data_IF_598121493917
#
_entry.id   IF_598121493917
#
_cell.length_a   1.000
_cell.length_b   1.000
_cell.length_c   1.000
_cell.angle_alpha   90.00
_cell.angle_beta   90.00
_cell.angle_gamma   90.00
#
_symmetry.space_group_name_H-M   'P 1'
#
loop_
_entity.id
_entity.type
_entity.pdbx_description
1 polymer ?
#
# COMPACT_ATOMS: atom_id res chain seq x y z
N UNK A 1 57.92 -7.72 18.46
CA UNK A 1 56.94 -8.28 18.69
C UNK A 1 56.28 -7.24 19.98
N UNK A 2 55.00 -6.63 18.77
CA UNK A 2 53.59 -7.44 19.32
C UNK A 2 53.44 -6.44 20.63
N UNK A 3 52.35 -5.70 20.62
CA UNK A 3 51.23 -5.68 20.02
C UNK A 3 50.06 -4.68 19.83
N UNK A 4 49.60 -4.45 18.52
CA UNK A 4 48.73 -3.38 18.50
C UNK A 4 47.55 -3.96 17.82
N UNK A 5 46.48 -3.86 19.40
CA UNK A 5 45.39 -4.61 19.40
C UNK A 5 44.83 -3.32 20.22
N UNK A 6 43.47 -2.88 19.77
CA UNK A 6 42.39 -2.78 19.44
C UNK A 6 41.74 -1.44 18.68
N UNK A 7 41.99 -0.50 17.42
CA UNK A 7 41.17 0.63 17.73
C UNK A 7 40.10 -0.23 17.34
N UNK A 8 38.80 -0.15 18.34
CA UNK A 8 37.68 -0.60 18.30
C UNK A 8 36.93 0.82 17.45
N UNK A 9 37.20 0.60 15.97
CA UNK A 9 36.25 1.70 15.51
C UNK A 9 34.66 1.42 15.46
N UNK A 10 34.30 2.20 16.80
CA UNK A 10 33.02 2.64 17.22
C UNK A 10 31.89 3.26 15.92
N UNK A 11 31.82 1.95 15.27
CA UNK A 11 30.58 2.70 14.32
C UNK A 11 29.45 3.79 15.02
N UNK A 12 29.29 5.07 14.72
CA UNK A 12 28.86 6.14 14.94
C UNK A 12 27.28 5.37 15.47
N UNK A 13 27.10 5.75 16.67
CA UNK A 13 25.72 5.30 17.21
C UNK A 13 24.47 5.95 16.38
N UNK A 14 24.00 4.82 15.82
CA UNK A 14 22.84 5.04 14.58
C UNK A 14 21.97 6.27 15.80
N UNK A 15 21.53 6.86 15.17
CA UNK A 15 20.06 7.07 15.75
C UNK A 15 18.64 6.54 15.87
N UNK A 16 18.06 6.44 16.93
CA UNK A 16 17.17 5.87 16.90
C UNK A 16 15.84 5.34 15.46
N UNK A 17 15.66 7.05 15.11
CA UNK A 17 14.72 7.03 14.09
C UNK A 17 15.42 6.06 12.82
N UNK A 18 17.15 5.65 12.39
CA UNK A 18 17.49 5.47 11.28
C UNK A 18 17.18 3.61 11.86
N UNK A 19 17.25 3.27 13.12
CA UNK A 19 17.22 1.91 13.30
C UNK A 19 15.94 1.54 13.17
N UNK A 20 15.11 1.90 13.79
CA UNK A 20 13.24 2.11 13.18
C UNK A 20 13.45 2.17 11.74
N UNK A 21 13.78 3.22 10.79
CA UNK A 21 13.69 3.29 9.45
C UNK A 21 14.22 1.72 9.05
N UNK A 22 15.36 1.56 9.44
CA UNK A 22 15.56 0.10 8.92
C UNK A 22 15.01 -1.36 9.10
N UNK A 23 14.36 -1.13 9.88
CA UNK A 23 13.92 -2.48 10.97
C UNK A 23 12.59 -2.65 9.52
N UNK A 24 11.82 -1.32 9.75
CA UNK A 24 10.53 -1.16 8.71
C UNK A 24 10.86 -1.51 7.23
N UNK A 25 12.03 -0.99 6.71
CA UNK A 25 12.67 -1.33 5.25
C UNK A 25 12.69 -2.83 5.33
N UNK A 26 13.09 -3.72 6.10
CA UNK A 26 13.25 -5.19 5.87
C UNK A 26 12.49 -5.80 6.25
N UNK A 27 11.28 -5.14 7.07
CA UNK A 27 10.03 -6.03 7.28
C UNK A 27 8.85 -6.17 5.65
N UNK A 28 9.53 -5.25 5.66
CA UNK A 28 8.68 -4.61 3.98
C UNK A 28 9.41 -5.49 2.74
N UNK A 29 11.02 -5.38 2.52
CA UNK A 29 11.71 -6.94 1.95
C UNK A 29 11.26 -7.80 1.97
N UNK A 30 10.95 -8.33 3.21
CA UNK A 30 10.95 -9.80 3.37
C UNK A 30 9.26 -9.79 3.42
N UNK A 31 8.32 -9.18 3.70
CA UNK A 31 6.88 -9.30 3.32
C UNK A 31 6.56 -9.72 1.77
N UNK A 32 7.39 -9.21 0.72
CA UNK A 32 7.20 -8.81 -0.90
C UNK A 32 8.56 -10.42 -1.01
N UNK A 33 9.46 -10.66 -0.54
CA UNK A 33 10.02 -11.60 -0.83
C UNK A 33 9.37 -13.17 -0.53
N UNK A 34 8.59 -13.42 0.72
CA UNK A 34 7.90 -14.18 1.52
C UNK A 34 6.40 -14.33 0.62
N UNK A 35 5.94 -13.23 0.04
CA UNK A 35 5.10 -12.69 -0.50
C UNK A 35 3.33 -13.12 0.46
N UNK A 36 3.80 -12.77 1.90
CA UNK A 36 3.27 -12.70 2.91
C UNK A 36 3.68 -12.00 4.18
N UNK A 37 2.68 -11.20 4.87
CA UNK A 37 2.52 -10.52 6.36
C UNK A 37 3.15 -11.67 7.00
N UNK A 38 3.24 -12.86 7.47
CA UNK A 38 3.54 -13.82 8.07
C UNK A 38 5.31 -13.67 8.29
N UNK A 39 5.88 -12.96 8.76
CA UNK A 39 7.26 -12.93 9.35
C UNK A 39 7.55 -13.25 10.69
N UNK A 40 8.81 -13.29 10.75
CA UNK A 40 9.18 -13.44 12.14
C UNK A 40 10.44 -12.26 12.50
N UNK A 41 10.16 -11.85 14.05
CA UNK A 41 11.02 -11.20 14.31
C UNK A 41 12.56 -11.48 14.34
N UNK A 42 12.70 -12.63 14.78
CA UNK A 42 14.03 -13.48 14.50
C UNK A 42 14.77 -13.01 13.31
N UNK A 43 13.91 -13.48 12.23
CA UNK A 43 14.63 -13.28 11.14
C UNK A 43 14.92 -11.90 10.77
N UNK A 44 14.14 -10.62 10.95
CA UNK A 44 14.73 -9.63 10.57
C UNK A 44 16.00 -9.25 11.20
N UNK A 45 15.95 -9.11 12.71
CA UNK A 45 17.04 -9.01 13.60
C UNK A 45 18.47 -9.84 13.19
N UNK A 46 17.88 -10.94 12.49
CA UNK A 46 19.09 -12.16 12.08
C UNK A 46 19.66 -10.96 10.74
N UNK A 47 18.97 -10.85 9.69
CA UNK A 47 19.09 -10.43 8.70
C UNK A 47 19.75 -8.55 8.51
N UNK A 48 19.86 -8.00 9.59
CA UNK A 48 20.05 -6.58 9.97
C UNK A 48 20.82 -6.76 11.04
N UNK A 49 21.53 -8.21 11.18
CA UNK A 49 23.12 -8.33 12.08
C UNK A 49 22.39 -7.56 13.66
N UNK A 50 21.37 -7.36 14.36
CA UNK A 50 20.93 -6.65 15.71
C UNK A 50 20.37 -7.76 16.22
N UNK A 51 20.13 -7.96 17.24
CA UNK A 51 19.19 -8.75 18.52
C UNK A 51 17.95 -8.48 18.60
N UNK A 52 17.65 -9.65 19.33
CA UNK A 52 16.14 -10.09 19.10
C UNK A 52 15.73 -9.13 20.24
N UNK A 53 16.38 -8.69 21.48
CA UNK A 53 15.90 -7.87 22.74
C UNK A 53 16.07 -6.50 21.93
N UNK A 54 16.98 -5.93 20.98
CA UNK A 54 17.07 -4.68 20.04
C UNK A 54 15.73 -4.30 19.49
N UNK A 55 15.20 -5.18 18.55
CA UNK A 55 13.88 -5.47 17.76
C UNK A 55 12.96 -4.71 18.76
N UNK A 56 12.75 -5.67 19.83
CA UNK A 56 11.77 -5.22 20.85
C UNK A 56 12.11 -4.20 21.75
N UNK A 57 12.89 -3.56 21.63
CA UNK A 57 13.05 -2.09 22.41
C UNK A 57 12.58 -0.95 21.16
N UNK A 58 12.56 -1.00 20.08
CA UNK A 58 11.24 -0.67 19.20
C UNK A 58 10.31 -0.55 18.90
N UNK A 59 9.84 -2.23 19.03
CA UNK A 59 8.07 -2.51 18.18
C UNK A 59 8.30 -3.79 19.41
N UNK A 60 6.94 -3.42 20.10
CA UNK A 60 6.79 -4.52 21.14
C UNK A 60 5.91 -5.80 20.67
N UNK A 61 5.61 -5.44 18.99
CA UNK A 61 5.47 -7.21 18.61
C UNK A 61 5.43 -6.68 17.11
N UNK A 62 5.21 -7.38 16.41
CA UNK A 62 5.30 -7.94 14.99
C UNK A 62 3.76 -6.83 14.73
N UNK A 63 3.02 -6.70 14.96
CA UNK A 63 1.98 -6.51 14.42
C UNK A 63 2.15 -4.31 14.67
N UNK A 64 2.86 -4.08 15.77
CA UNK A 64 3.47 -2.73 15.57
C UNK A 64 4.21 -2.58 14.46
N UNK A 65 5.20 -3.53 14.18
CA UNK A 65 6.25 -3.17 12.93
C UNK A 65 5.22 -3.37 11.60
N UNK A 66 4.25 -4.15 11.48
CA UNK A 66 3.72 -4.24 10.52
C UNK A 66 2.64 -2.73 10.40
N UNK A 67 2.15 -2.19 10.80
CA UNK A 67 1.77 -0.86 11.34
C UNK A 67 2.92 0.20 10.87
N UNK A 68 4.01 0.03 11.26
CA UNK A 68 4.96 1.24 10.90
C UNK A 68 5.15 0.88 9.20
N UNK A 69 5.46 -0.29 8.62
CA UNK A 69 5.70 -0.63 7.15
C UNK A 69 4.15 0.11 6.45
N UNK A 70 3.21 -0.30 6.87
CA UNK A 70 1.93 0.22 6.00
C UNK A 70 2.01 2.06 6.23
N UNK A 71 2.49 2.33 7.63
CA UNK A 71 2.74 3.89 7.54
C UNK A 71 3.49 4.32 6.47
N UNK A 72 4.66 4.01 6.39
CA UNK A 72 5.79 4.39 5.57
C UNK A 72 5.00 4.19 3.91
N UNK A 73 4.23 3.41 3.24
CA UNK A 73 3.42 3.29 2.07
C UNK A 73 2.69 4.15 2.26
N UNK A 74 2.15 4.64 3.36
CA UNK A 74 1.13 5.82 2.94
C UNK A 74 1.54 7.55 2.73
N UNK A 75 3.31 7.21 3.20
CA UNK A 75 3.82 8.49 2.95
C UNK A 75 4.28 8.42 1.71
N UNK A 76 4.69 7.59 1.23
CA UNK A 76 4.87 6.62 -0.49
C UNK A 76 4.07 7.36 -1.44
N UNK A 77 2.91 7.14 -1.31
CA UNK A 77 1.17 6.90 -2.10
C UNK A 77 1.03 8.49 -1.53
N UNK A 78 1.38 9.43 -0.82
CA UNK A 78 0.60 10.92 -0.43
C UNK A 78 2.25 11.16 -1.30
N UNK A 79 3.20 11.07 -1.58
CA UNK A 79 4.13 11.64 -2.40
C UNK A 79 4.03 11.64 -3.73
N UNK A 80 3.46 10.40 -4.00
CA UNK A 80 2.76 9.82 -5.27
C UNK A 80 1.46 10.70 -5.96
N UNK A 81 1.14 11.22 -4.73
CA UNK A 81 -0.25 12.21 -5.39
C UNK A 81 -1.56 11.23 -5.15
N UNK A 82 -1.79 9.96 -4.48
CA UNK A 82 -3.08 9.57 -4.59
C UNK A 82 -3.66 10.22 -4.01
N UNK A 83 -4.03 11.04 -3.17
CA UNK A 83 -4.80 11.49 -2.27
C UNK A 83 -5.21 13.31 -3.48
N UNK A 84 -4.23 13.50 -4.11
CA UNK A 84 -4.49 15.01 -5.15
C UNK A 84 -5.14 13.85 -6.14
N UNK A 85 -5.06 13.01 -6.37
CA UNK A 85 -5.69 11.99 -7.59
C UNK A 85 -7.17 11.52 -7.29
N UNK A 86 -7.36 11.10 -6.06
CA UNK A 86 -8.96 10.94 -5.75
C UNK A 86 -9.57 12.19 -5.54
N UNK A 87 -8.51 13.15 -5.04
CA UNK A 87 -9.85 14.73 -5.25
C UNK A 87 -10.05 15.50 -6.60
N UNK A 88 -9.70 15.14 -7.86
CA UNK A 88 -10.34 15.18 -9.05
C UNK A 88 -11.29 15.39 -9.26
N UNK A 89 -12.33 16.35 -9.84
CA UNK A 89 -13.92 16.80 -9.80
C UNK A 89 -14.49 16.00 -10.40
N UNK A 90 -14.13 15.59 -11.39
CA UNK A 90 -14.74 14.38 -12.23
C UNK A 90 -14.09 12.77 -11.78
N UNK A 91 -15.38 12.12 -12.24
CA UNK A 91 -15.64 10.13 -11.53
C UNK A 91 -14.34 10.13 -12.09
N UNK A 92 -14.57 9.64 -13.25
CA UNK A 92 -13.60 8.86 -13.99
C UNK A 92 -12.22 8.99 -13.44
N UNK A 93 -11.60 10.42 -14.12
CA UNK A 93 -10.66 10.58 -13.86
C UNK A 93 -9.59 10.62 -12.14
N UNK A 94 -10.79 10.61 -11.33
CA UNK A 94 -10.33 10.45 -10.05
C UNK A 94 -10.19 9.28 -9.69
N UNK A 95 -11.33 8.18 -10.41
CA UNK A 95 -10.91 6.55 -9.79
C UNK A 95 -9.71 5.80 -10.73
N UNK A 96 -9.43 6.61 -12.30
CA UNK A 96 -8.70 6.55 -12.77
C UNK A 96 -6.97 6.86 -12.88
N UNK A 97 -6.92 8.12 -12.03
CA UNK A 97 -5.89 8.54 -11.81
C UNK A 97 -5.29 8.00 -10.43
N UNK A 98 -6.08 7.60 -9.62
CA UNK A 98 -6.14 6.78 -8.37
C UNK A 98 -5.40 5.25 -8.62
N UNK A 99 -6.30 4.60 -9.25
CA UNK A 99 -5.62 2.94 -9.99
C UNK A 99 -4.28 3.32 -10.59
N UNK A 100 -3.99 4.59 -11.38
CA UNK A 100 -2.68 4.27 -11.97
C UNK A 100 -1.45 4.84 -11.22
N UNK A 101 -1.56 5.34 -10.00
CA UNK A 101 -0.79 6.03 -8.71
C UNK A 101 -0.70 4.64 -8.07
N UNK A 102 -1.67 3.95 -7.72
CA UNK A 102 -1.65 2.87 -6.77
C UNK A 102 -0.66 1.34 -7.71
N UNK A 103 -1.06 1.56 -8.99
CA UNK A 103 -0.13 0.63 -10.01
C UNK A 103 1.09 0.80 -9.81
N UNK A 104 1.63 2.20 -10.22
CA UNK A 104 3.03 2.17 -9.78
C UNK A 104 3.26 1.94 -8.56
N UNK A 105 2.74 2.50 -7.38
CA UNK A 105 3.51 2.35 -6.50
C UNK A 105 3.52 0.70 -6.13
N UNK A 106 2.73 -0.41 -6.63
CA UNK A 106 2.50 -1.52 -6.44
C UNK A 106 3.83 -2.82 -7.14
N UNK A 107 3.55 -1.94 -8.47
CA UNK A 107 5.07 -2.26 -9.10
C UNK A 107 6.04 -2.09 -8.94
N UNK A 108 6.32 -0.80 -8.43
CA UNK A 108 7.87 -0.25 -7.67
C UNK A 108 8.06 -1.25 -6.15
N UNK A 109 7.04 -0.75 -5.62
CA UNK A 109 7.60 -0.91 -4.19
C UNK A 109 6.93 -2.82 -3.45
N UNK A 110 6.30 -3.17 -4.49
CA UNK A 110 5.73 -4.74 -4.21
C UNK A 110 4.05 -4.63 -3.39
N UNK A 111 3.72 -5.39 -2.93
CA UNK A 111 2.60 -6.12 -2.52
C UNK A 111 1.88 -6.31 -1.35
N UNK A 112 3.20 -5.20 -0.17
CA UNK A 112 3.33 -5.29 1.08
C UNK A 112 2.01 -4.75 1.72
N UNK A 113 1.11 -3.86 1.23
CA UNK A 113 0.15 -2.92 1.39
C UNK A 113 -1.50 -4.73 1.58
N UNK A 114 -1.33 -5.34 0.23
CA UNK A 114 -2.34 -6.10 -0.20
C UNK A 114 -2.00 -7.08 0.82
N UNK A 115 -1.21 -7.76 1.43
CA UNK A 115 -0.12 -8.83 1.74
C UNK A 115 -0.39 -8.99 3.46
N UNK A 116 -0.86 -7.35 3.55
CA UNK A 116 -0.76 -7.13 5.15
C UNK A 116 -2.27 -7.01 5.21
N UNK A 117 -3.22 -6.32 4.55
CA UNK A 117 -4.78 -6.10 4.65
C UNK A 117 -5.77 -7.47 4.30
N UNK A 118 -4.46 -8.45 4.21
CA UNK A 118 -5.49 -9.97 4.29
C UNK A 118 -5.38 -10.95 5.95
N UNK A 119 -4.81 -10.42 6.30
CA UNK A 119 -4.41 -10.31 8.21
C UNK A 119 -5.26 -9.36 9.01
N UNK A 120 -6.37 -10.21 8.95
CA UNK A 120 -7.86 -9.77 9.94
C UNK A 120 -7.61 -8.57 10.86
N UNK A 121 -6.63 -9.45 11.92
CA UNK A 121 -6.08 -8.70 12.78
C UNK A 121 -5.61 -7.36 13.35
N UNK A 122 -4.99 -7.43 11.75
CA UNK A 122 -4.51 -5.94 11.55
C UNK A 122 -5.65 -4.74 10.62
N UNK A 123 -5.96 -5.12 10.00
CA UNK A 123 -7.08 -4.66 9.53
C UNK A 123 -8.38 -3.82 10.58
N UNK A 124 -8.38 -4.76 11.64
CA UNK A 124 -9.42 -4.56 12.35
C UNK A 124 -8.58 -2.98 13.51
N UNK A 125 -7.63 -3.64 13.17
CA UNK A 125 -6.71 -2.39 14.72
C UNK A 125 -5.68 -1.22 13.96
N UNK A 126 -6.32 -1.35 12.72
CA UNK A 126 -5.38 -0.40 11.94
C UNK A 126 -5.53 1.44 12.70
N UNK A 127 -4.50 1.73 12.55
CA UNK A 127 -4.12 3.12 12.96
C UNK A 127 -3.16 3.78 12.34
N UNK A 128 -2.93 5.30 12.38
CA UNK A 128 -2.02 5.84 11.95
C UNK A 128 -1.83 6.47 10.54
N UNK A 129 -1.22 7.04 9.35
CA UNK A 129 -1.06 7.48 8.30
C UNK A 129 -1.73 6.29 7.46
N UNK A 130 -1.68 5.51 7.14
CA UNK A 130 -2.47 4.53 6.13
C UNK A 130 -4.16 4.57 6.58
N UNK A 131 -4.30 4.65 7.92
CA UNK A 131 -6.17 4.45 7.92
C UNK A 131 -6.43 5.54 7.31
N UNK A 132 -5.76 6.78 7.41
CA UNK A 132 -6.04 8.29 7.81
C UNK A 132 -6.08 8.27 6.06
N UNK A 133 -5.20 7.77 5.09
CA UNK A 133 -5.19 7.59 3.76
C UNK A 133 -6.20 6.95 3.22
N UNK A 134 -5.98 5.72 3.49
CA UNK A 134 -7.15 4.64 2.71
C UNK A 134 -8.65 5.23 3.14
N UNK A 135 -8.88 5.75 4.34
CA UNK A 135 -10.24 5.85 4.57
C UNK A 135 -10.69 7.35 4.12
N UNK A 136 -9.89 7.98 3.83
CA UNK A 136 -9.44 9.55 3.11
C UNK A 136 -9.84 9.21 1.38
N UNK A 137 -8.74 8.75 0.78
CA UNK A 137 -8.87 8.32 -0.50
C UNK A 137 -10.57 7.32 -0.92
N UNK A 138 -11.04 6.39 -0.11
CA UNK A 138 -11.80 5.54 -0.33
C UNK A 138 -13.37 6.40 -0.42
N UNK A 139 -13.48 7.02 0.79
CA UNK A 139 -14.35 7.93 1.13
C UNK A 139 -14.54 9.10 -0.22
N UNK A 140 -13.55 9.70 -0.54
CA UNK A 140 -13.23 10.94 -1.55
C UNK A 140 -14.20 9.97 -3.26
N UNK A 141 -13.59 8.96 -3.31
CA UNK A 141 -14.05 8.31 -4.48
C UNK A 141 -15.64 7.51 -4.40
N UNK A 142 -15.86 6.94 -3.21
CA UNK A 142 -17.68 6.66 -2.89
C UNK A 142 -18.18 7.94 -2.50
N UNK A 143 -17.79 9.03 -2.92
CA UNK A 143 -18.97 9.89 -2.83
C UNK A 143 -19.08 10.67 -4.01
N UNK A 144 -17.97 10.83 -4.86
CA UNK A 144 -18.08 10.86 -6.43
C UNK A 144 -18.82 9.96 -7.17
N UNK A 145 -19.01 8.56 -6.62
CA UNK A 145 -19.57 7.23 -7.22
C UNK A 145 -21.36 7.55 -6.87
N UNK A 146 -21.49 8.24 -5.63
CA UNK A 146 -22.84 8.21 -4.63
C UNK A 146 -23.14 9.45 -5.68
N UNK A 147 -22.83 10.20 -6.05
CA UNK A 147 -23.06 11.58 -6.96
C UNK A 147 -23.42 11.18 -8.02
N UNK A 148 -22.61 10.85 -8.54
CA UNK A 148 -22.86 10.64 -10.77
C UNK A 148 -23.90 9.38 -10.60
N UNK A 149 -23.54 8.36 -9.74
CA UNK A 149 -24.23 6.85 -10.01
C UNK A 149 -25.85 6.63 -9.38
N UNK A 150 -25.89 7.80 -8.38
CA UNK A 150 -26.72 7.67 -7.40
C UNK A 150 -27.19 6.20 -6.51
N UNK A 151 -26.45 5.60 -6.30
CA UNK A 151 -26.08 4.40 -5.57
C UNK A 151 -25.69 4.69 -3.55
N UNK A 152 -26.37 3.99 -3.43
CA UNK A 152 -26.52 4.03 -1.95
C UNK A 152 -24.57 4.04 -1.08
N UNK A 153 -24.78 4.08 0.26
CA UNK A 153 -22.93 4.84 0.49
C UNK A 153 -22.40 3.41 1.19
N UNK A 154 -22.93 2.07 0.90
CA UNK A 154 -22.38 0.86 1.29
C UNK A 154 -22.08 0.41 -0.08
N UNK A 155 -23.39 0.74 -1.23
CA UNK A 155 -22.92 0.07 -2.37
C UNK A 155 -21.69 0.61 -3.69
N UNK A 156 -21.63 2.12 -2.97
CA UNK A 156 -20.48 2.79 -3.68
C UNK A 156 -19.19 2.51 -3.26
N UNK A 157 -19.24 1.93 -1.67
CA UNK A 157 -17.73 1.91 -1.54
C UNK A 157 -17.53 0.36 -1.56
N UNK A 158 -18.67 -0.45 -1.97
CA UNK A 158 -18.15 -1.77 -2.60
C UNK A 158 -18.04 -2.06 -4.07
N UNK A 159 -18.42 -0.86 -4.59
CA UNK A 159 -17.80 -0.42 -6.10
C UNK A 159 -16.51 0.08 -6.15
N UNK A 160 -16.41 1.12 -4.63
CA UNK A 160 -14.19 1.08 -5.38
C UNK A 160 -13.87 -0.07 -4.82
N UNK A 161 -14.27 -1.09 -3.86
CA UNK A 161 -13.34 -2.21 -3.78
C UNK A 161 -12.97 -2.82 -4.72
N UNK A 162 -14.04 -2.77 -5.47
CA UNK A 162 -13.97 -4.38 -6.70
C UNK A 162 -13.24 -3.36 -7.73
N UNK A 163 -12.89 -2.07 -7.73
CA UNK A 163 -12.28 -1.83 -9.26
C UNK A 163 -10.69 -1.40 -8.55
N UNK A 164 -10.53 -1.64 -7.27
CA UNK A 164 -9.57 -1.80 -6.53
C UNK A 164 -8.80 -2.92 -7.33
N UNK A 165 -9.22 -3.50 -7.21
CA UNK A 165 -8.85 -5.20 -7.39
C UNK A 165 -7.64 -5.07 -8.91
N UNK A 166 -8.16 -4.45 -10.08
CA UNK A 166 -7.93 -4.30 -10.90
C UNK A 166 -6.38 -3.45 -11.47
N UNK A 167 -6.00 -2.47 -10.59
CA UNK A 167 -4.41 -2.18 -10.03
C UNK A 167 -3.77 -3.28 -9.53
N UNK A 168 -4.31 -3.94 -8.83
CA UNK A 168 -3.46 -5.08 -7.64
C UNK A 168 -3.24 -5.92 -9.04
N UNK A 169 -3.94 -6.74 -9.49
CA UNK A 169 -4.13 -7.56 -10.48
C UNK A 169 -3.06 -7.31 -11.77
N UNK A 170 -3.27 -6.07 -12.23
CA UNK A 170 -2.24 -5.40 -13.38
C UNK A 170 -0.65 -5.26 -12.80
N UNK A 171 -0.69 -4.84 -11.65
CA UNK A 171 0.68 -5.29 -11.16
C UNK A 171 1.10 -6.44 -10.72
N UNK A 172 0.74 -7.47 -10.65
CA UNK A 172 1.05 -8.71 -10.71
C UNK A 172 1.36 -9.29 -11.71
N UNK A 173 0.65 -8.89 -12.79
CA UNK A 173 1.29 -9.55 -14.29
C UNK A 173 2.40 -8.42 -14.52
N UNK A 174 2.45 -7.55 -14.37
CA UNK A 174 3.72 -6.65 -14.87
C UNK A 174 4.86 -7.36 -14.13
N UNK A 175 4.93 -7.72 -12.90
CA UNK A 175 5.76 -8.25 -11.75
C UNK A 175 6.12 -10.01 -12.34
N UNK A 176 5.47 -10.23 -12.78
CA UNK A 176 5.63 -11.80 -13.31
C UNK A 176 6.47 -11.45 -14.60
N UNK A 177 6.28 -10.58 -15.68
CA UNK A 177 6.86 -9.74 -16.75
C UNK A 177 5.98 -10.60 -17.80
N UNK A 178 4.47 -11.08 -17.11
CA UNK A 178 3.53 -11.54 -18.24
C UNK A 178 3.20 -9.98 -19.46
N UNK A 179 2.75 -8.40 -18.61
CA UNK A 179 2.40 -7.49 -19.63
C UNK A 179 3.47 -6.42 -19.30
N UNK A 180 3.81 -5.23 -20.08
CA UNK A 180 4.27 -3.95 -19.69
C UNK A 180 3.57 -3.59 -18.92
N UNK A 181 4.20 -2.24 -18.21
CA UNK A 181 3.37 -1.12 -17.23
C UNK A 181 2.82 -0.43 -17.95
N UNK A 182 3.22 0.16 -19.20
CA UNK A 182 2.07 0.94 -19.80
C UNK A 182 1.05 0.09 -20.66
N UNK A 183 1.18 -1.70 -20.91
CA UNK A 183 0.11 -1.79 -20.88
C UNK A 183 -0.97 -2.43 -20.08
N UNK A 184 -0.65 -2.47 -18.30
CA UNK A 184 -0.97 -2.54 -17.09
C UNK A 184 -1.86 -1.46 -17.00
N UNK A 185 -1.19 0.39 -17.31
CA UNK A 185 -2.37 1.54 -17.34
C UNK A 185 -3.07 1.37 -18.28
N UNK A 186 -3.20 0.86 -19.50
CA UNK A 186 -4.15 1.15 -20.18
C UNK A 186 -5.10 0.11 -20.03
N UNK A 187 -5.26 -1.15 -19.62
CA UNK A 187 -5.89 -1.82 -19.42
C UNK A 187 -6.92 -1.37 -17.85
N UNK A 188 -6.27 -1.00 -16.97
CA UNK A 188 -6.86 -0.42 -15.35
C UNK A 188 -7.85 0.89 -15.85
N UNK A 189 -7.27 1.95 -17.17
CA UNK A 189 -7.66 2.78 -17.29
C UNK A 189 -9.16 2.57 -18.03
N UNK A 190 -9.13 1.76 -19.23
CA UNK A 190 -10.29 1.19 -19.99
C UNK A 190 -11.20 0.48 -18.96
N UNK A 191 -10.77 -0.49 -18.07
CA UNK A 191 -11.71 -1.24 -17.39
C UNK A 191 -12.57 -1.08 -16.08
N UNK A 192 -11.76 0.24 -16.00
CA UNK A 192 -12.27 1.25 -14.65
C UNK A 192 -13.60 2.50 -15.30
N UNK A 193 -13.32 3.04 -16.24
CA UNK A 193 -13.57 3.65 -17.55
C UNK A 193 -15.25 2.50 -17.39
N UNK A 194 -14.84 1.51 -18.42
CA UNK A 194 -16.02 0.89 -18.60
C UNK A 194 -16.70 0.75 -17.59
N UNK A 195 -16.46 -0.06 -16.75
CA UNK A 195 -17.36 -0.45 -15.52
C UNK A 195 -18.14 0.78 -14.77
N UNK A 196 -17.38 1.65 -14.21
CA UNK A 196 -17.95 2.85 -13.82
C UNK A 196 -19.46 3.85 -15.02
N UNK A 197 -18.79 3.75 -16.53
CA UNK A 197 -20.09 4.08 -17.54
C UNK A 197 -21.38 3.03 -17.19
N UNK A 198 -20.95 1.66 -17.34
CA UNK A 198 -22.23 0.70 -17.33
C UNK A 198 -22.95 0.73 -16.09
N UNK A 199 -22.16 1.18 -14.89
CA UNK A 199 -23.03 1.61 -13.51
C UNK A 199 -23.61 3.15 -13.59
N UNK A 200 -23.85 4.14 -14.92
CA UNK A 200 -24.90 5.18 -15.10
C UNK A 200 -26.29 4.72 -15.50
N UNK A 201 -27.00 5.45 -14.36
CA UNK A 201 -28.24 4.99 -14.58
C UNK A 201 -28.94 5.04 -16.07
N UNK A 202 -29.33 3.88 -17.10
CA UNK A 202 -30.46 4.41 -17.85
C UNK A 202 -31.01 5.30 -18.28
N UNK A 203 -31.25 5.90 -18.95
CA UNK A 203 -32.43 6.88 -18.91
C UNK A 203 -33.89 6.25 -19.60
N UNK A 204 -35.03 5.75 -18.75
CA UNK A 204 -35.65 5.19 -18.13
C UNK A 204 -36.43 5.29 -19.43
N UNK A 205 -35.88 4.65 -20.76
CA UNK A 205 -37.23 4.33 -21.37
C UNK A 205 -38.39 4.77 -20.87
N UNK A 206 -38.99 6.64 -21.73
CA UNK A 206 -40.53 6.89 -21.51
C UNK A 206 -41.19 5.61 -22.66
N UNK A 207 -41.97 4.79 -21.51
CA UNK A 207 -43.12 4.14 -22.27
C UNK A 207 -44.47 5.15 -21.61
#
# INVERSE_FOLDING_TARGET
MSERVREVDLQPRMRAQDRVAMMVLEADRQINLRRSARIAPADIAADLGTSRSLFYSYFPDLNALLIAVLDRHADLLLKAGLDRAADRQDMLAAATDSAGVYLDHIVTYGSAIELCFRERWLVRHLHGRMKTLANGVLRKLARKIQGELRYGPREALGIVQILQAMPEEGARLVRSGDISLEMAHDLCRRHITVSLEELRPQPSART
#
